data_IF_376135506032
#
_entry.id   IF_376135506032
#
_cell.length_a   1.000
_cell.length_b   1.000
_cell.length_c   1.000
_cell.angle_alpha   90.00
_cell.angle_beta   90.00
_cell.angle_gamma   90.00
#
_symmetry.space_group_name_H-M   'P 1'
#
loop_
_entity.id
_entity.type
_entity.pdbx_description
1 polymer ?
#
# COMPACT_ATOMS: atom_id res chain seq x y z
N UNK A 1 -19.07 -11.95 -0.01
CA UNK A 1 -18.61 -13.00 0.59
C UNK A 1 -18.17 -13.47 -0.89
N UNK A 2 -16.78 -13.66 -0.93
CA UNK A 2 -16.32 -14.37 -2.04
C UNK A 2 -15.72 -15.82 -1.79
N UNK A 3 -16.55 -16.80 -2.19
CA UNK A 3 -16.26 -17.99 -2.11
C UNK A 3 -15.54 -19.01 -0.94
N UNK A 4 -15.15 -17.98 -0.16
CA UNK A 4 -13.58 -19.13 1.14
C UNK A 4 -13.87 -18.05 1.80
N UNK A 5 -13.71 -18.53 3.44
CA UNK A 5 -13.18 -17.83 4.41
C UNK A 5 -12.18 -17.63 4.59
N UNK A 6 -11.93 -15.82 5.10
CA UNK A 6 -10.18 -15.88 5.35
C UNK A 6 -9.27 -16.69 6.51
N UNK A 7 -10.03 -17.17 7.22
CA UNK A 7 -9.53 -18.82 7.90
C UNK A 7 -8.50 -19.74 6.82
N UNK A 8 -9.13 -19.91 5.50
CA UNK A 8 -8.37 -20.96 4.38
C UNK A 8 -7.91 -19.45 3.25
N UNK A 9 -7.53 -18.31 3.79
CA UNK A 9 -6.87 -18.12 3.10
C UNK A 9 -5.34 -18.13 2.50
N UNK A 10 -4.39 -19.16 3.40
CA UNK A 10 -3.21 -19.87 3.53
C UNK A 10 -3.53 -20.55 2.12
N UNK A 11 -4.61 -20.68 1.58
CA UNK A 11 -4.38 -21.58 0.09
C UNK A 11 -4.03 -20.38 -1.00
N UNK A 12 -4.13 -19.09 -0.99
CA UNK A 12 -3.65 -17.89 -1.49
C UNK A 12 -1.95 -17.50 -1.36
N UNK A 13 -1.76 -17.74 -0.33
CA UNK A 13 -0.09 -17.50 0.31
C UNK A 13 0.97 -17.89 -0.58
N UNK A 14 1.13 -18.50 -1.57
CA UNK A 14 1.84 -18.95 -3.08
C UNK A 14 1.83 -17.69 -3.46
N UNK A 15 0.43 -17.13 -4.54
CA UNK A 15 0.13 -15.82 -4.67
C UNK A 15 1.18 -14.71 -4.34
N UNK A 16 0.92 -14.24 -3.39
CA UNK A 16 0.93 -13.39 -2.49
C UNK A 16 2.79 -13.08 -2.17
N UNK A 17 2.89 -14.28 -1.51
CA UNK A 17 4.76 -14.61 -2.01
C UNK A 17 4.93 -13.89 -3.44
N UNK A 18 4.68 -14.86 -4.27
CA UNK A 18 4.99 -14.36 -5.66
C UNK A 18 4.05 -13.80 -6.38
N UNK A 19 3.29 -12.39 -6.45
CA UNK A 19 2.07 -11.72 -7.27
C UNK A 19 2.79 -11.22 -8.58
N UNK A 20 1.82 -11.96 -9.43
CA UNK A 20 2.40 -11.77 -10.58
C UNK A 20 2.31 -10.51 -11.41
N UNK A 21 1.81 -9.47 -10.97
CA UNK A 21 1.81 -8.37 -11.11
C UNK A 21 3.80 -7.34 -10.46
N UNK A 22 4.16 -8.06 -9.47
CA UNK A 22 5.31 -8.10 -9.35
C UNK A 22 6.51 -8.34 -10.79
N UNK A 23 5.95 -9.26 -11.26
CA UNK A 23 6.85 -10.27 -11.71
C UNK A 23 6.52 -9.67 -13.26
N UNK A 24 5.44 -8.90 -13.75
CA UNK A 24 5.06 -8.23 -14.89
C UNK A 24 6.20 -6.24 -15.12
N UNK A 25 6.58 -5.99 -13.81
CA UNK A 25 6.51 -4.53 -13.73
C UNK A 25 7.88 -4.56 -14.36
N UNK A 26 9.22 -5.49 -14.54
CA UNK A 26 10.19 -5.76 -15.28
C UNK A 26 10.16 -5.83 -16.56
N UNK A 27 8.57 -6.34 -17.06
CA UNK A 27 8.43 -6.58 -18.37
C UNK A 27 8.08 -5.62 -18.98
N UNK A 28 7.17 -5.15 -18.39
CA UNK A 28 6.94 -3.87 -18.66
C UNK A 28 7.17 -2.51 -18.74
N UNK A 29 7.79 -2.28 -18.05
CA UNK A 29 8.89 -1.37 -17.81
C UNK A 29 10.31 -1.59 -18.00
N UNK A 30 11.18 -1.67 -19.11
CA UNK A 30 12.51 -2.65 -18.85
C UNK A 30 13.35 -1.29 -18.58
N UNK A 31 14.49 -1.96 -18.07
CA UNK A 31 15.62 -0.62 -17.01
C UNK A 31 14.87 -0.05 -16.04
N UNK A 32 13.56 -0.10 -15.93
CA UNK A 32 12.55 1.04 -14.79
C UNK A 32 13.08 0.46 -13.53
N UNK A 33 12.86 -1.03 -13.26
CA UNK A 33 12.77 -2.38 -12.38
C UNK A 33 14.51 -3.39 -12.30
N UNK A 34 15.43 -2.79 -12.50
CA UNK A 34 16.14 -3.66 -12.47
C UNK A 34 17.00 -4.42 -10.89
N UNK A 35 16.33 -4.30 -9.70
CA UNK A 35 16.77 -4.88 -8.93
C UNK A 35 15.72 -5.77 -8.28
N UNK A 36 14.27 -5.20 -8.48
CA UNK A 36 13.29 -6.22 -8.92
C UNK A 36 13.32 -7.37 -9.49
N UNK A 37 13.38 -7.05 -10.73
CA UNK A 37 13.91 -8.30 -11.63
C UNK A 37 14.79 -9.37 -11.79
N UNK A 38 16.00 -8.96 -10.62
CA UNK A 38 17.11 -9.89 -10.34
C UNK A 38 16.52 -10.49 -8.95
N UNK A 39 15.16 -9.82 -8.19
CA UNK A 39 15.05 -10.99 -7.17
C UNK A 39 14.16 -11.81 -7.32
N UNK A 40 14.71 -13.05 -7.06
CA UNK A 40 14.07 -14.63 -6.53
C UNK A 40 13.59 -14.73 -5.49
N UNK A 41 13.58 -14.28 -4.33
CA UNK A 41 13.14 -14.96 -3.33
C UNK A 41 11.37 -14.53 -3.20
N UNK A 42 11.47 -15.60 -2.21
CA UNK A 42 9.55 -14.80 -1.81
C UNK A 42 9.26 -13.75 -0.65
N UNK A 43 8.47 -13.32 -1.01
CA UNK A 43 7.95 -12.05 -0.64
C UNK A 43 7.22 -12.05 0.59
N UNK A 44 8.30 -12.16 1.91
CA UNK A 44 8.24 -12.61 3.05
C UNK A 44 7.46 -10.97 3.41
N UNK A 45 8.26 -10.12 3.38
CA UNK A 45 7.24 -8.55 3.33
C UNK A 45 6.00 -8.51 3.30
N UNK A 46 5.31 -8.93 2.05
CA UNK A 46 4.29 -8.88 1.58
C UNK A 46 3.40 -10.51 2.26
N UNK A 47 3.50 -11.29 2.88
CA UNK A 47 3.02 -12.39 3.27
C UNK A 47 2.78 -11.35 5.06
N UNK A 48 3.91 -10.57 5.39
CA UNK A 48 3.68 -10.13 6.33
C UNK A 48 2.48 -8.97 6.29
N UNK A 49 2.83 -7.97 5.39
CA UNK A 49 1.70 -6.80 5.26
C UNK A 49 0.27 -7.52 4.92
N UNK A 50 0.39 -8.70 4.14
CA UNK A 50 -1.14 -8.61 4.00
C UNK A 50 -2.14 -9.60 4.44
N UNK A 51 -1.05 -10.68 4.93
CA UNK A 51 -1.89 -12.08 5.65
C UNK A 51 -1.44 -12.61 7.18
N UNK A 52 -0.40 -11.86 7.79
CA UNK A 52 -0.09 -12.33 9.25
C UNK A 52 0.14 -11.08 10.07
N UNK A 53 0.33 -9.74 9.55
CA UNK A 53 0.62 -8.92 10.26
C UNK A 53 2.05 -8.55 10.70
N UNK A 54 2.76 -7.23 10.24
CA UNK A 54 3.86 -7.31 10.98
C UNK A 54 4.37 -7.22 12.17
N UNK A 55 5.25 -8.47 12.52
CA UNK A 55 5.86 -8.73 13.79
C UNK A 55 6.60 -7.52 14.26
N UNK A 56 6.94 -7.49 15.97
CA UNK A 56 7.62 -6.83 16.64
C UNK A 56 9.15 -6.53 16.43
N UNK A 57 9.55 -5.57 16.53
CA UNK A 57 10.77 -5.54 15.81
C UNK A 57 11.36 -5.55 14.42
N UNK A 58 10.59 -5.83 13.62
CA UNK A 58 10.85 -5.39 12.38
C UNK A 58 10.65 -3.78 12.04
N UNK A 59 9.67 -3.25 12.05
CA UNK A 59 9.01 -1.38 12.06
C UNK A 59 9.73 -1.15 13.67
N UNK A 60 10.41 0.13 14.00
CA UNK A 60 10.29 0.04 15.49
C UNK A 60 9.51 0.69 15.54
N UNK A 61 8.81 0.17 17.13
CA UNK A 61 7.65 1.40 17.83
C UNK A 61 6.42 0.45 16.88
N UNK A 62 6.37 0.02 16.18
CA UNK A 62 5.05 -0.82 15.59
C UNK A 62 4.90 -2.40 15.32
N UNK A 63 4.00 -2.56 15.39
CA UNK A 63 3.71 -4.62 15.45
C UNK A 63 2.17 -3.93 15.09
N UNK A 64 1.50 -4.64 14.34
CA UNK A 64 -0.17 -5.24 14.02
C UNK A 64 0.02 -6.87 13.96
N UNK A 65 0.57 -7.75 14.10
CA UNK A 65 0.06 -8.88 14.50
C UNK A 65 -0.33 -9.97 14.91
N UNK A 66 -1.43 -10.25 14.59
CA UNK A 66 -2.20 -11.34 15.26
C UNK A 66 -2.02 -12.82 15.62
N UNK A 67 -0.78 -13.18 15.40
CA UNK A 67 -0.36 -14.60 15.35
C UNK A 67 -0.23 -15.49 14.29
N UNK A 68 0.51 -16.62 13.97
CA UNK A 68 0.42 -17.37 12.60
C UNK A 68 -0.40 -17.94 11.66
N UNK A 69 -1.58 -17.24 11.87
CA UNK A 69 -2.89 -17.48 10.71
C UNK A 69 -2.53 -16.84 9.75
N UNK A 70 -2.70 -17.30 8.13
CA UNK A 70 -2.69 -16.19 7.21
C UNK A 70 -3.92 -16.19 6.74
N UNK A 71 -4.08 -14.88 7.16
CA UNK A 71 -5.83 -14.44 6.40
C UNK A 71 -5.44 -13.04 6.22
N UNK A 72 -6.32 -12.58 4.84
CA UNK A 72 -6.65 -11.37 4.66
C UNK A 72 -7.47 -9.90 4.98
N UNK A 73 -6.87 -9.30 6.52
CA UNK A 73 -7.59 -9.12 7.12
C UNK A 73 -6.97 -7.50 7.31
N UNK A 74 -8.01 -6.68 7.81
CA UNK A 74 -7.85 -5.13 8.55
C UNK A 74 -7.27 -5.25 9.62
N UNK A 75 -5.60 -5.13 9.95
CA UNK A 75 -5.36 -5.38 11.56
C UNK A 75 -4.90 -4.10 11.87
N UNK A 76 -5.59 -3.40 13.18
CA UNK A 76 -5.28 -2.17 13.64
C UNK A 76 -5.19 -2.60 15.46
N UNK A 77 -4.03 -2.06 15.58
CA UNK A 77 -3.01 -1.70 16.85
C UNK A 77 -3.66 -0.91 17.15
N UNK A 78 -4.47 -0.47 18.42
CA UNK A 78 -5.05 0.81 19.00
C UNK A 78 -3.96 1.23 20.11
N UNK A 79 -2.82 0.61 20.27
CA UNK A 79 -1.61 1.16 20.77
C UNK A 79 -1.41 2.20 19.91
N UNK A 80 -1.16 2.50 19.06
CA UNK A 80 -0.48 3.66 18.64
C UNK A 80 -1.55 4.71 18.36
N UNK A 81 -1.08 6.16 18.89
CA UNK A 81 -1.91 7.04 18.82
C UNK A 81 -2.41 7.32 17.01
N UNK A 82 -3.90 8.25 16.92
CA UNK A 82 -3.36 9.19 15.94
C UNK A 82 -2.52 9.94 15.59
N UNK A 83 -2.17 9.58 14.29
CA UNK A 83 -1.27 10.63 14.06
C UNK A 83 -1.37 12.32 13.82
N UNK A 84 0.05 12.96 14.50
CA UNK A 84 -0.77 14.72 14.88
C UNK A 84 0.04 15.11 13.30
N UNK A 85 0.31 14.75 12.65
CA UNK A 85 1.20 15.24 10.82
C UNK A 85 0.36 14.14 9.95
N UNK A 86 -0.96 13.31 9.70
CA UNK A 86 -0.90 12.02 8.54
C UNK A 86 -0.49 12.22 7.65
N UNK A 87 0.38 10.87 7.06
CA UNK A 87 1.04 11.04 5.98
C UNK A 87 -0.17 9.63 4.74
N UNK A 88 -0.77 10.26 4.01
CA UNK A 88 -0.95 9.36 2.91
C UNK A 88 -0.91 7.63 2.65
N UNK A 89 0.73 7.79 2.60
CA UNK A 89 1.65 6.83 2.64
C UNK A 89 1.75 6.02 4.11
N UNK A 90 1.07 6.22 4.74
CA UNK A 90 0.97 5.63 5.99
C UNK A 90 2.19 5.26 6.26
N UNK A 91 2.37 3.74 7.25
CA UNK A 91 3.64 3.23 7.35
C UNK A 91 5.55 3.21 6.12
N UNK A 92 4.39 3.64 5.41
CA UNK A 92 6.19 3.35 4.51
C UNK A 92 6.44 4.61 4.25
N UNK A 93 5.47 5.55 4.75
CA UNK A 93 5.98 7.30 4.96
C UNK A 93 6.78 7.48 6.63
N UNK A 94 6.46 7.08 7.41
CA UNK A 94 7.20 6.81 8.83
C UNK A 94 5.97 7.27 9.96
N UNK A 95 4.56 6.92 8.80
CA UNK A 95 3.51 7.40 9.78
C UNK A 95 2.88 6.15 9.97
N UNK A 96 3.09 5.77 11.70
CA UNK A 96 2.45 4.09 11.58
C UNK A 96 1.34 3.83 12.63
N UNK A 97 0.55 5.27 12.58
CA UNK A 97 -1.13 5.39 12.56
C UNK A 97 -1.83 5.46 11.09
N UNK A 98 -1.01 5.27 9.92
CA UNK A 98 -1.84 4.65 8.59
C UNK A 98 -2.11 2.77 8.55
N UNK A 99 -1.95 2.49 7.27
CA UNK A 99 -2.19 1.53 6.59
C UNK A 99 -0.59 0.88 6.29
N UNK A 100 -0.35 -0.35 7.01
CA UNK A 100 -1.18 -1.66 7.53
C UNK A 100 -1.88 -1.14 8.24
N UNK A 101 -1.37 -0.33 9.50
CA UNK A 101 -2.44 -0.38 10.99
C UNK A 101 -3.89 0.28 10.77
N UNK A 102 -4.47 -0.83 10.26
CA UNK A 102 -6.04 -1.19 9.60
C UNK A 102 -5.87 0.32 8.37
N UNK A 103 -6.96 0.80 7.91
CA UNK A 103 -7.41 1.80 7.05
C UNK A 103 -7.88 3.48 7.37
N UNK A 104 -6.86 4.70 7.16
CA UNK A 104 -7.69 6.01 7.57
C UNK A 104 -8.43 6.08 6.15
N UNK A 105 -9.65 6.77 5.83
CA UNK A 105 -10.10 7.19 4.93
C UNK A 105 -9.55 7.92 3.68
N UNK A 106 -8.54 8.34 4.14
CA UNK A 106 -7.42 9.32 3.33
C UNK A 106 -6.36 8.41 2.91
N UNK A 107 -5.87 7.23 3.55
CA UNK A 107 -4.74 6.52 3.42
C UNK A 107 -5.12 6.08 1.62
N UNK A 108 -3.80 6.36 0.50
CA UNK A 108 -3.73 5.99 -0.55
C UNK A 108 -3.02 4.45 -0.54
N UNK A 109 -4.12 3.41 -0.09
CA UNK A 109 -3.60 1.99 -0.11
C UNK A 109 -3.28 1.87 -1.47
N UNK A 110 -3.92 2.22 -2.50
CA UNK A 110 -3.51 1.78 -3.71
C UNK A 110 -1.69 1.82 -4.13
N UNK A 111 -1.56 3.44 -3.92
CA UNK A 111 -0.15 4.07 -4.25
C UNK A 111 0.70 2.74 -3.37
N UNK A 112 0.32 2.53 -1.54
CA UNK A 112 1.41 1.84 -0.82
C UNK A 112 1.64 0.48 -1.15
N UNK A 113 0.42 -0.13 -1.57
CA UNK A 113 0.65 -1.43 -1.96
C UNK A 113 1.30 -1.91 -3.20
N UNK A 114 0.79 -0.89 -4.34
CA UNK A 114 1.66 -0.50 -5.43
C UNK A 114 3.10 -0.27 -5.34
N UNK A 115 3.98 0.34 -4.60
CA UNK A 115 4.95 0.35 -3.76
C UNK A 115 5.65 -0.78 -3.54
N UNK A 116 5.11 -1.34 -2.59
CA UNK A 116 5.03 -2.36 -1.61
C UNK A 116 5.31 -3.30 -2.78
N UNK A 117 4.85 -3.90 -3.77
CA UNK A 117 5.02 -4.59 -5.07
C UNK A 117 6.31 -4.66 -5.77
N UNK A 118 5.76 -3.15 -6.20
CA UNK A 118 7.46 -2.76 -6.95
C UNK A 118 8.99 -3.17 -6.11
N UNK A 119 8.51 -3.69 -5.18
CA UNK A 119 10.18 -3.71 -4.00
C UNK A 119 10.06 -2.93 -3.03
N UNK A 120 9.36 -2.21 -2.61
CA UNK A 120 9.73 -0.99 -1.70
C UNK A 120 10.42 -1.15 -0.28
N UNK A 121 9.05 -2.38 0.09
CA UNK A 121 9.06 -2.88 1.50
C UNK A 121 9.92 -4.57 1.29
N UNK A 122 10.62 -4.65 0.69
CA UNK A 122 12.05 -6.15 0.33
C UNK A 122 12.76 -5.87 1.60
N UNK A 123 13.58 -4.55 2.04
CA UNK A 123 14.40 -4.32 3.26
C UNK A 123 14.10 -4.52 3.96
N UNK A 124 12.74 -4.94 4.67
CA UNK A 124 11.77 -5.59 6.00
C UNK A 124 12.16 -6.75 5.93
N UNK A 125 12.92 -7.12 5.34
CA UNK A 125 13.04 -8.91 5.01
C UNK A 125 14.34 -9.37 4.61
N UNK A 126 15.01 -8.57 3.60
CA UNK A 126 16.40 -8.39 3.42
C UNK A 126 17.35 -6.93 3.42
N UNK A 127 17.64 -6.72 4.22
CA UNK A 127 18.17 -5.12 4.55
C UNK A 127 19.41 -5.21 3.34
N UNK A 128 19.88 -6.20 2.52
CA UNK A 128 21.06 -5.75 1.66
C UNK A 128 20.28 -5.64 0.33
N UNK A 129 18.63 -5.97 -0.36
CA UNK A 129 18.11 -5.47 -1.12
C UNK A 129 18.11 -3.90 -1.12
N UNK A 130 18.11 -3.03 -1.93
CA UNK A 130 18.20 -1.72 -2.76
C UNK A 130 17.01 -1.42 -3.78
N UNK A 131 15.98 -0.99 -2.78
CA UNK A 131 14.38 -0.73 -4.19
C UNK A 131 14.97 0.06 -5.13
N UNK A 132 14.68 0.14 -5.76
CA UNK A 132 14.34 0.49 -7.46
C UNK A 132 13.93 2.37 -7.46
N UNK A 133 14.74 3.12 -8.07
CA UNK A 133 14.03 4.88 -7.57
C UNK A 133 12.76 4.66 -7.48
N UNK A 134 11.86 4.10 -8.93
CA UNK A 134 10.94 4.13 -9.33
C UNK A 134 9.65 3.77 -8.70
N UNK A 135 10.00 2.55 -7.50
CA UNK A 135 9.78 1.66 -6.53
C UNK A 135 8.53 3.29 -5.91
N UNK A 136 9.72 4.07 -5.30
CA UNK A 136 9.48 5.30 -4.57
C UNK A 136 7.74 6.39 -4.97
N UNK A 137 8.65 6.11 -6.61
CA UNK A 137 7.62 7.45 -7.26
C UNK A 137 6.42 6.65 -7.83
N UNK A 138 6.02 5.74 -7.68
CA UNK A 138 4.30 5.18 -8.51
C UNK A 138 3.55 5.91 -7.08
N UNK A 139 2.25 6.36 -7.90
CA UNK A 139 1.43 6.58 -7.84
C UNK A 139 0.13 6.34 -7.95
N UNK A 140 -1.00 6.02 -7.46
CA UNK A 140 -2.14 5.93 -8.62
C UNK A 140 -3.37 7.01 -9.27
N UNK A 141 -2.52 8.27 -9.43
CA UNK A 141 -2.90 9.18 -9.96
C UNK A 141 -4.04 9.90 -9.38
N UNK A 142 -4.85 9.78 -8.27
CA UNK A 142 -5.26 10.30 -7.68
C UNK A 142 -5.23 11.02 -6.59
N UNK A 143 -3.97 11.66 -6.40
CA UNK A 143 -3.44 12.67 -5.22
C UNK A 143 -4.04 14.00 -5.58
N UNK A 144 -4.57 13.96 -7.05
CA UNK A 144 -4.85 15.69 -7.41
C UNK A 144 -6.73 15.72 -7.67
N UNK A 145 -7.10 14.92 -6.38
CA UNK A 145 -8.43 15.60 -6.32
C UNK A 145 -8.66 16.17 -5.15
N UNK A 146 -8.23 17.79 -5.32
CA UNK A 146 -7.67 18.85 -4.65
C UNK A 146 -9.32 19.15 -4.10
N UNK A 147 -10.65 18.16 -4.13
CA UNK A 147 -11.55 18.67 -4.06
C UNK A 147 -12.65 17.50 -3.04
N UNK A 148 -11.81 16.67 -2.55
CA UNK A 148 -12.26 15.65 -1.85
C UNK A 148 -11.70 16.12 -0.46
N UNK A 149 -12.75 17.02 0.54
CA UNK A 149 -13.16 17.64 1.87
C UNK A 149 -13.43 16.18 3.13
N UNK A 150 -11.94 15.99 3.92
CA UNK A 150 -12.98 15.16 5.51
C UNK A 150 -13.38 16.05 6.18
N UNK A 151 -14.67 15.46 6.52
CA UNK A 151 -15.68 16.20 7.67
C UNK A 151 -14.91 15.42 9.11
N UNK A 152 -14.57 16.57 10.12
CA UNK A 152 -13.81 16.40 11.21
C UNK A 152 -15.14 15.46 12.32
N UNK A 153 -15.65 15.01 11.40
CA UNK A 153 -17.35 14.07 12.50
C UNK A 153 -17.64 12.66 11.36
N UNK A 154 -18.09 11.92 11.84
CA UNK A 154 -18.64 10.74 10.99
C UNK A 154 -19.81 11.34 10.51
N UNK A 155 -20.38 11.04 9.08
CA UNK A 155 -19.28 10.20 8.52
C UNK A 155 -17.98 10.43 7.82
N UNK A 156 -17.00 11.26 8.28
CA UNK A 156 -16.07 11.74 7.75
C UNK A 156 -15.51 12.21 6.36
N UNK A 157 -16.05 11.38 5.53
CA UNK A 157 -16.34 11.97 3.99
C UNK A 157 -17.01 12.98 3.53
N UNK A 158 -16.70 14.01 2.91
CA UNK A 158 -17.61 15.04 2.62
C UNK A 158 -19.04 14.20 1.53
N UNK A 159 -19.70 15.77 1.14
CA UNK A 159 -21.11 15.23 1.01
C UNK A 159 -20.42 14.93 -0.67
N UNK A 160 -21.39 13.97 -1.46
CA UNK A 160 -21.11 13.71 -2.80
C UNK A 160 -21.27 14.99 -3.46
N UNK A 161 -20.21 14.91 -5.05
CA UNK A 161 -20.10 16.37 -5.64
C UNK A 161 -21.60 16.29 -6.68
N UNK A 162 -22.65 17.28 -6.54
CA UNK A 162 -23.88 16.77 -8.01
C UNK A 162 -22.37 16.71 -9.30
N UNK A 163 -23.20 15.35 -9.75
CA UNK A 163 -22.70 15.00 -10.95
C UNK A 163 -23.22 15.64 -12.33
N UNK A 164 -24.41 16.55 -12.02
CA UNK A 164 -25.11 17.73 -13.00
C UNK A 164 -23.65 19.14 -12.93
N UNK A 165 -23.37 19.47 -11.68
CA UNK A 165 -22.51 20.65 -11.49
C UNK A 165 -20.88 20.22 -11.70
N UNK A 166 -20.37 18.90 -11.63
CA UNK A 166 -18.48 18.73 -11.73
C UNK A 166 -17.99 18.81 -12.76
N UNK A 167 -17.12 19.54 -12.83
CA UNK A 167 -16.40 20.39 -13.75
C UNK A 167 -14.90 19.41 -13.76
N UNK A 168 -14.84 18.64 -14.86
CA UNK A 168 -13.96 17.88 -14.68
C UNK A 168 -12.65 18.04 -14.48
N UNK A 169 -11.62 18.18 -13.88
CA UNK A 169 -10.32 18.60 -13.85
C UNK A 169 -9.89 18.97 -15.01
N UNK A 170 -9.16 20.02 -15.37
CA UNK A 170 -8.34 19.97 -16.67
C UNK A 170 -7.21 19.52 -16.81
N UNK A 171 -6.90 18.37 -17.77
CA UNK A 171 -5.51 18.16 -17.77
C UNK A 171 -4.49 19.15 -18.26
N UNK A 172 -4.33 19.47 -17.01
CA UNK A 172 -3.05 20.44 -16.68
C UNK A 172 -1.67 19.32 -16.51
N UNK A 173 -1.14 19.08 -17.12
CA UNK A 173 -0.20 18.04 -16.99
C UNK A 173 0.80 17.43 -18.12
N UNK A 174 0.01 16.99 -18.88
CA UNK A 174 0.03 16.32 -20.66
C UNK A 174 1.60 17.54 -21.45
N UNK A 175 3.11 16.86 -21.06
CA UNK A 175 3.62 17.79 -22.16
C UNK A 175 3.33 17.68 -23.61
N UNK A 176 2.90 18.92 -24.10
CA UNK A 176 2.51 18.98 -25.57
C UNK A 176 3.99 18.63 -26.42
N UNK A 177 3.86 17.51 -26.56
CA UNK A 177 4.21 16.87 -28.01
C UNK A 177 4.37 17.66 -28.97
N UNK A 178 5.78 18.28 -29.39
CA UNK A 178 5.88 18.32 -30.75
C UNK A 178 6.25 18.24 -32.13
#
# INVERSE_FOLDING_TARGET
WNRSDPENDSEFAPLVARPELANLLPVLYPDVFPNLAAFTGDRADLLAIFLTGIPEGIVPGFQNTTGSTQADLMRLNMAIPPSEDPNVNGLIAGDAAGFPNGRRVFDDIATVELRALAGLTIPLVDPTYVPDEAAGLITDGTQELDDVSYLSVFPYLDHPVSGYDSVPPSRSGLPQGK
#
